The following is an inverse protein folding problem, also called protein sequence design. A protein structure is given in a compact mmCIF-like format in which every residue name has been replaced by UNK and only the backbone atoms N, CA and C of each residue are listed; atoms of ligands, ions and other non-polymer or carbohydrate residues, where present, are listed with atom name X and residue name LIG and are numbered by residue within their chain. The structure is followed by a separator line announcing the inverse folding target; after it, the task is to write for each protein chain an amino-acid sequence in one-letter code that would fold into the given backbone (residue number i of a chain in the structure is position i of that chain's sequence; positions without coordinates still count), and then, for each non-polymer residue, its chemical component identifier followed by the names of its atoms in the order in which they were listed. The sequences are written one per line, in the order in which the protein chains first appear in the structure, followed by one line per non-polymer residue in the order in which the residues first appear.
data_IF_030558035777
#
_entry.id   IF_030558035777
#
_cell.length_a   1.000
_cell.length_b   1.000
_cell.length_c   1.000
_cell.angle_alpha   90.00
_cell.angle_beta   90.00
_cell.angle_gamma   90.00
#
_symmetry.space_group_name_H-M   'P 1'
#
loop_
_entity.id
_entity.type
_entity.pdbx_description
1 polymer ?
#
# COMPACT_ATOMS: atom_id res chain seq x y z
N UNK A 1 0.46 -26.43 4.78
CA UNK A 1 0.14 -25.36 4.36
C UNK A 1 0.07 -23.91 5.06
N UNK A 2 1.11 -23.67 5.46
CA UNK A 2 1.56 -22.40 6.67
C UNK A 2 0.53 -21.38 6.10
N UNK A 3 -0.63 -20.92 6.72
CA UNK A 3 -1.88 -20.25 6.46
C UNK A 3 -0.89 -18.03 6.46
N UNK A 4 -0.39 -18.09 5.36
CA UNK A 4 0.21 -16.95 5.43
C UNK A 4 -0.75 -16.07 6.06
N UNK A 5 -0.90 -15.06 6.92
CA UNK A 5 -1.53 -14.17 7.52
C UNK A 5 -1.39 -13.43 5.91
N UNK A 6 -2.36 -13.01 5.36
CA UNK A 6 -1.95 -11.53 4.56
C UNK A 6 -2.62 -10.45 5.14
N UNK A 7 -1.38 -9.54 5.38
CA UNK A 7 -1.39 -8.34 6.05
C UNK A 7 -2.54 -7.72 5.24
N UNK A 8 -3.04 -6.40 6.09
CA UNK A 8 -4.10 -5.65 5.70
C UNK A 8 -3.56 -4.06 5.56
N UNK A 9 -3.83 -3.23 4.45
CA UNK A 9 -3.17 -2.58 4.61
C UNK A 9 -4.42 -1.06 4.25
N UNK A 10 -4.46 0.01 4.73
CA UNK A 10 -5.59 0.92 4.04
C UNK A 10 -5.13 1.85 2.59
N UNK A 11 -5.27 1.48 1.96
CA UNK A 11 -4.77 2.16 0.69
C UNK A 11 -5.49 3.80 0.11
N UNK A 12 -5.38 4.82 -0.10
CA UNK A 12 -5.58 5.92 -0.59
C UNK A 12 -5.80 5.96 -1.85
N UNK A 13 -7.05 5.90 -2.89
CA UNK A 13 -7.21 5.90 -4.09
C UNK A 13 -7.01 7.26 -4.69
N UNK A 14 -5.87 7.26 -5.40
CA UNK A 14 -5.13 8.21 -6.61
C UNK A 14 -6.65 8.99 -7.63
N UNK A 15 -6.66 9.68 -7.89
CA UNK A 15 -6.90 10.69 -8.92
C UNK A 15 -7.62 9.60 -10.73
N UNK A 16 -6.02 8.69 -10.80
CA UNK A 16 -5.79 7.95 -11.75
C UNK A 16 -6.74 6.43 -11.65
N UNK A 17 -6.68 6.07 -10.42
CA UNK A 17 -7.29 5.19 -10.09
C UNK A 17 -8.18 4.44 -10.67
N UNK A 18 -8.18 2.72 -11.03
CA UNK A 18 -9.40 2.03 -10.99
C UNK A 18 -8.95 0.98 -10.39
N UNK A 19 -10.21 0.00 -10.24
CA UNK A 19 -10.12 -1.34 -9.12
C UNK A 19 -8.96 -1.82 -10.09
N UNK A 20 -8.99 -1.83 -11.47
CA UNK A 20 -7.64 -2.81 -12.24
C UNK A 20 -6.26 -2.65 -11.73
N UNK A 21 -6.07 -0.65 -11.78
CA UNK A 21 -4.95 -0.44 -11.86
C UNK A 21 -4.65 -0.66 -10.42
N UNK A 22 -5.36 -0.53 -8.87
CA UNK A 22 -4.89 -0.93 -7.70
C UNK A 22 -4.78 -2.24 -7.32
N UNK A 23 -5.17 -3.24 -8.52
CA UNK A 23 -5.29 -4.48 -8.56
C UNK A 23 -4.31 -4.95 -8.87
N UNK A 24 -3.44 -4.37 -9.78
CA UNK A 24 -2.65 -4.81 -10.42
C UNK A 24 -0.83 -4.18 -9.10
N UNK A 25 -1.31 -3.08 -8.84
CA UNK A 25 -0.02 -2.37 -7.65
C UNK A 25 0.15 -3.35 -6.63
N UNK A 26 -0.96 -4.27 -5.88
CA UNK A 26 -1.44 -4.87 -4.81
C UNK A 26 -1.07 -6.52 -5.63
N UNK A 27 -0.73 -6.78 -6.29
CA UNK A 27 -0.61 -7.68 -7.06
C UNK A 27 -1.76 -9.00 -6.85
N UNK A 28 -2.67 -8.21 -6.64
CA UNK A 28 -4.18 -9.25 -6.59
C UNK A 28 -5.04 -9.32 -7.44
N UNK A 29 -6.32 -9.39 -7.49
CA UNK A 29 -7.68 -9.10 -8.28
C UNK A 29 -8.34 -8.11 -7.66
N UNK A 30 -8.78 -7.39 -8.67
CA UNK A 30 -10.61 -6.63 -8.38
C UNK A 30 -11.57 -7.01 -7.03
N UNK A 31 -11.44 -9.00 -7.78
CA UNK A 31 -12.39 -9.57 -7.06
C UNK A 31 -12.19 -9.98 -5.49
N UNK A 32 -10.83 -10.18 -5.60
CA UNK A 32 -10.33 -10.17 -4.09
C UNK A 32 -10.26 -8.89 -3.44
N UNK A 33 -10.17 -7.69 -4.25
CA UNK A 33 -10.18 -6.15 -3.59
C UNK A 33 -11.42 -6.05 -3.29
N UNK A 34 -12.87 -6.73 -3.84
CA UNK A 34 -13.56 -6.50 -3.14
C UNK A 34 -14.07 -7.13 -2.31
N UNK A 35 -13.76 -8.39 -2.12
CA UNK A 35 -13.93 -9.49 -1.36
C UNK A 35 -13.29 -8.81 0.32
N UNK A 36 -12.14 -8.77 0.26
CA UNK A 36 -11.33 -7.67 1.47
C UNK A 36 -12.08 -6.80 1.95
N UNK A 37 -12.87 -5.72 1.22
CA UNK A 37 -13.94 -4.85 1.66
C UNK A 37 -15.07 -4.95 1.67
N UNK A 38 -15.91 -6.18 1.72
CA UNK A 38 -17.14 -6.45 2.82
C UNK A 38 -18.09 -6.67 1.26
N UNK A 39 -17.28 -7.36 0.06
CA UNK A 39 -18.35 -8.29 -0.81
C UNK A 39 -19.24 -7.12 -1.51
N UNK A 40 -19.38 -5.71 -1.57
CA UNK A 40 -19.94 -4.97 -2.21
C UNK A 40 -19.20 -4.26 -3.34
N UNK A 41 -20.01 -3.54 -4.38
CA UNK A 41 -18.93 -3.16 -4.91
C UNK A 41 -17.85 -1.74 -4.73
N UNK A 42 -16.87 -1.60 -4.88
CA UNK A 42 -16.22 -1.00 -4.70
C UNK A 42 -16.52 0.33 -4.66
N UNK A 43 -15.83 1.64 -4.10
CA UNK A 43 -16.41 2.77 -4.26
C UNK A 43 -15.34 3.72 -5.26
N UNK A 44 -14.37 3.48 -6.27
CA UNK A 44 -12.96 4.15 -6.95
C UNK A 44 -13.29 5.44 -6.58
N UNK A 45 -12.97 6.19 -5.66
CA UNK A 45 -13.16 7.20 -5.75
C UNK A 45 -12.10 8.47 -5.16
N UNK A 46 -11.28 9.30 -6.05
CA UNK A 46 -9.98 9.48 -4.97
C UNK A 46 -10.51 10.11 -3.28
N UNK A 47 -9.00 9.96 -2.50
CA UNK A 47 -8.79 10.60 -1.52
C UNK A 47 -10.10 9.73 -0.63
N UNK A 48 -10.34 8.80 -1.47
CA UNK A 48 -10.96 7.35 0.01
C UNK A 48 -9.58 6.03 0.21
N UNK A 49 -10.37 5.83 1.37
CA UNK A 49 -9.55 4.87 1.41
C UNK A 49 -10.17 3.02 1.47
N UNK A 50 -9.66 2.33 0.83
CA UNK A 50 -10.04 0.90 1.03
C UNK A 50 -8.96 -0.46 1.46
N UNK A 51 -9.29 -1.14 1.65
CA UNK A 51 -8.60 -2.28 2.40
C UNK A 51 -7.68 -3.00 1.58
N UNK A 52 -6.67 -3.00 1.32
CA UNK A 52 -5.54 -3.68 -0.08
C UNK A 52 -4.98 -4.74 0.96
N UNK A 53 -4.20 -5.99 -0.12
CA UNK A 53 -3.06 -7.25 1.04
C UNK A 53 -2.50 -6.30 0.36
N UNK A 54 -1.68 -6.45 1.91
CA UNK A 54 0.04 -6.29 1.85
C UNK A 54 0.74 -7.74 1.59
N UNK A 55 1.36 -7.74 0.62
CA UNK A 55 2.57 -9.19 0.09
C UNK A 55 3.75 -8.79 0.56
N UNK A 56 4.25 -10.25 1.61
CA UNK A 56 5.40 -10.00 1.78
C UNK A 56 7.26 -9.80 0.71
N UNK A 57 6.50 -10.15 -0.12
CA UNK A 57 7.21 -10.24 -1.35
C UNK A 57 7.06 -8.47 -2.14
N UNK A 58 6.43 -7.92 -2.14
CA UNK A 58 6.13 -6.51 -2.30
C UNK A 58 6.54 -5.81 -1.93
N UNK A 59 7.91 -5.04 -2.27
CA UNK A 59 8.85 -4.39 -1.68
C UNK A 59 7.95 -2.90 -1.76
N UNK A 60 7.25 -3.15 -1.29
CA UNK A 60 6.18 -1.51 -0.40
C UNK A 60 5.49 -1.63 0.48
N UNK A 61 5.37 -0.46 0.89
CA UNK A 61 4.61 -0.05 2.68
C UNK A 61 3.56 0.31 1.81
N UNK A 62 2.73 0.61 2.38
CA UNK A 62 1.34 1.76 2.94
C UNK A 62 1.22 1.87 4.44
N UNK A 63 1.76 3.38 4.14
CA UNK A 63 1.40 4.20 5.39
C UNK A 63 0.78 4.03 6.15
N UNK A 64 1.20 3.62 7.83
CA UNK A 64 0.09 4.16 8.90
C UNK A 64 -0.22 5.28 9.24
N UNK A 65 -1.49 5.54 9.38
CA UNK A 65 -2.02 6.83 10.59
C UNK A 65 -0.76 6.83 11.72
N UNK A 66 -0.27 8.04 11.61
CA UNK A 66 1.16 8.16 13.37
C UNK A 66 2.55 7.22 12.55
N UNK A 67 2.82 6.91 11.34
CA UNK A 67 4.01 6.61 11.59
C UNK A 67 4.68 7.67 10.55
N UNK A 68 6.15 7.88 11.17
CA UNK A 68 6.82 8.73 10.85
C UNK A 68 8.14 8.36 10.13
N UNK A 69 8.90 9.05 9.33
CA UNK A 69 10.01 8.49 8.43
C UNK A 69 10.71 8.23 8.85
N UNK A 70 10.79 8.40 10.22
CA UNK A 70 12.17 7.92 11.01
C UNK A 70 11.71 6.09 11.58
N UNK A 71 10.38 5.80 11.77
CA UNK A 71 9.92 4.78 11.92
C UNK A 71 9.83 3.30 11.03
N UNK A 72 9.83 4.33 9.51
CA UNK A 72 10.30 3.62 7.81
C UNK A 72 11.50 3.05 7.97
N UNK A 73 12.53 4.08 8.25
CA UNK A 73 13.97 4.07 8.35
C UNK A 73 14.57 2.96 9.04
N UNK A 74 13.88 3.32 10.53
CA UNK A 74 14.47 2.23 11.02
C UNK A 74 13.82 0.73 10.90
N UNK A 75 12.40 0.85 10.50
CA UNK A 75 11.50 -0.59 10.50
C UNK A 75 12.71 -1.12 9.18
N UNK A 76 12.74 -0.40 8.33
CA UNK A 76 12.91 -0.90 6.56
C UNK A 76 14.96 -1.17 6.85
N UNK A 77 15.46 -0.47 7.52
CA UNK A 77 16.92 -0.47 7.44
C UNK A 77 16.70 0.35 6.11
N UNK A 78 16.46 0.98 6.16
CA UNK A 78 16.86 2.35 5.02
C UNK A 78 18.11 3.85 5.54
N UNK A 79 18.59 4.27 4.60
CA UNK A 79 18.77 5.81 4.98
C UNK A 79 18.06 6.65 4.45
N UNK A 80 17.79 7.75 4.69
CA UNK A 80 16.97 9.18 4.09
C UNK A 80 17.15 8.97 2.71
N UNK A 81 18.70 8.97 2.15
CA UNK A 81 18.95 8.95 0.69
C UNK A 81 18.46 7.71 -0.23
N UNK A 82 18.61 6.28 0.95
CA UNK A 82 17.83 5.41 -0.30
C UNK A 82 16.64 5.55 -0.58
N UNK A 83 15.81 6.19 0.62
CA UNK A 83 14.25 6.13 0.97
C UNK A 83 14.09 7.09 -0.58
N UNK A 84 14.47 8.22 -0.45
CA UNK A 84 14.16 9.21 -1.66
C UNK A 84 14.49 8.85 -2.39
N UNK A 85 15.74 8.41 -3.09
CA UNK A 85 16.11 8.12 -4.43
C UNK A 85 14.96 6.68 -4.79
N UNK A 86 14.40 5.39 -3.76
CA UNK A 86 13.34 4.80 -3.77
C UNK A 86 12.55 5.47 -4.52
N UNK A 87 11.89 6.98 -3.77
CA UNK A 87 10.42 7.55 -3.66
C UNK A 87 11.12 9.23 -4.48
N UNK A 88 10.94 9.35 -5.36
CA UNK A 88 11.53 10.47 -5.87
C UNK A 88 10.12 11.64 -5.35
N UNK A 89 9.10 11.44 -5.56
CA UNK A 89 8.39 12.23 -5.04
C UNK A 89 7.34 11.95 -3.52
N UNK A 90 8.54 11.51 -3.00
CA UNK A 90 8.15 11.58 -1.40
C UNK A 90 7.03 11.96 -0.99
N UNK A 91 5.73 11.55 -0.27
CA UNK A 91 4.70 12.30 0.40
C UNK A 91 4.41 11.03 1.84
N UNK A 92 4.60 11.44 3.00
CA UNK A 92 4.26 10.67 3.81
C UNK A 92 3.02 11.13 4.58
N UNK A 93 1.87 10.54 3.53
CA UNK A 93 0.94 10.34 4.48
C UNK A 93 -0.15 9.29 4.58
N UNK A 94 -0.99 9.20 5.40
CA UNK A 94 -1.60 8.13 5.69
C UNK A 94 -2.31 7.03 4.33
N UNK A 95 -1.89 5.75 4.01
CA UNK A 95 -2.36 5.18 2.82
C UNK A 95 -1.75 5.92 1.65
N UNK A 96 -0.61 6.06 1.60
CA UNK A 96 0.35 6.56 0.56
C UNK A 96 1.07 5.15 0.18
N UNK A 97 1.97 5.30 -0.69
CA UNK A 97 2.90 3.77 -0.77
C UNK A 97 4.30 3.94 -1.26
N UNK A 98 4.59 3.59 -0.10
CA UNK A 98 6.32 4.00 -0.06
C UNK A 98 6.75 2.55 -1.19
N UNK A 99 7.87 2.76 -1.59
CA UNK A 99 8.27 1.70 -2.50
C UNK A 99 9.91 1.57 -1.34
N UNK A 100 9.95 0.30 -1.33
CA UNK A 100 11.19 -0.01 -0.47
C UNK A 100 12.37 -0.92 -1.17
N UNK A 101 13.67 -1.31 -0.68
CA UNK A 101 14.52 -2.03 -1.35
C UNK A 101 14.23 -3.36 -1.48
N UNK A 102 14.39 -4.19 -2.66
CA UNK A 102 14.08 -5.55 -2.73
C UNK A 102 15.20 -6.48 -1.62
#
# INVERSE_FOLDING_TARGET
MENERIEVANYMIKSTDSIQTIANLFQTTPKVLIQLNGNQPLIIKANRQIKVPLLPHLNQHVVKSDETIQDLLIRFKLTPEELLMLNEDLQLAPGQVIKLKP
#
